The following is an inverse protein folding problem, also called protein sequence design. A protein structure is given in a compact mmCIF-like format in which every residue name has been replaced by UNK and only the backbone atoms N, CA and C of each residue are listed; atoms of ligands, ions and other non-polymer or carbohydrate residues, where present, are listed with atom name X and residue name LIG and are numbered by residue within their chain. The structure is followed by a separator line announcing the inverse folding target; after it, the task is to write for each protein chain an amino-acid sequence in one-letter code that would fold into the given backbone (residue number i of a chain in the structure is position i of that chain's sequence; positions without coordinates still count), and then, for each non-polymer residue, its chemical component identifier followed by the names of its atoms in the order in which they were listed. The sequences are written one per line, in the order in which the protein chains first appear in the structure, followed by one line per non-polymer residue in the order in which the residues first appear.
data_IF_836251701692
#
_entry.id   IF_836251701692
#
_cell.length_a   1.000
_cell.length_b   1.000
_cell.length_c   1.000
_cell.angle_alpha   90.00
_cell.angle_beta   90.00
_cell.angle_gamma   90.00
#
_symmetry.space_group_name_H-M   'P 1'
#
loop_
_entity.id
_entity.type
_entity.pdbx_description
1 polymer ?
#
# COMPACT_ATOMS: atom_id res chain seq x y z
N UNK A 1 -14.79 87.82 -33.99
CA UNK A 1 -15.96 87.12 -33.86
C UNK A 1 -15.82 85.42 -34.26
N UNK A 2 -16.14 84.57 -33.38
CA UNK A 2 -15.58 83.13 -33.54
C UNK A 2 -15.96 82.45 -34.46
N UNK A 3 -15.26 81.63 -35.40
CA UNK A 3 -15.20 80.12 -35.75
C UNK A 3 -15.81 79.33 -34.78
N UNK A 4 -17.14 79.11 -34.85
CA UNK A 4 -17.53 78.04 -34.32
C UNK A 4 -18.63 76.99 -35.34
N UNK A 5 -17.92 75.77 -36.54
CA UNK A 5 -18.79 75.22 -36.70
C UNK A 5 -18.19 73.66 -36.95
N UNK A 6 -17.16 73.37 -37.36
CA UNK A 6 -16.22 72.16 -37.54
C UNK A 6 -16.40 71.08 -37.03
N UNK A 7 -16.27 71.25 -35.24
CA UNK A 7 -16.88 70.08 -34.71
C UNK A 7 -17.93 68.92 -34.23
N UNK A 8 -18.53 68.90 -34.58
CA UNK A 8 -20.03 68.14 -34.73
C UNK A 8 -20.07 66.58 -35.37
N UNK A 9 -19.03 66.17 -36.74
CA UNK A 9 -19.23 65.27 -36.80
C UNK A 9 -18.32 64.01 -36.89
N UNK A 10 -17.26 64.46 -35.76
CA UNK A 10 -16.35 63.29 -35.24
C UNK A 10 -16.59 62.29 -34.44
N UNK A 11 -17.82 62.63 -33.47
CA UNK A 11 -17.74 61.99 -31.97
C UNK A 11 -18.58 60.84 -31.93
N UNK A 12 -19.72 60.28 -33.56
CA UNK A 12 -20.48 59.52 -32.97
C UNK A 12 -19.87 58.28 -33.78
N UNK A 13 -18.57 58.31 -34.99
CA UNK A 13 -18.28 56.90 -35.13
C UNK A 13 -17.12 56.18 -34.17
N UNK A 14 -16.85 57.31 -32.94
CA UNK A 14 -15.97 56.52 -32.24
C UNK A 14 -16.68 56.38 -31.04
N UNK A 15 -17.74 56.66 -30.62
CA UNK A 15 -18.72 56.00 -29.84
C UNK A 15 -19.24 54.41 -30.20
N UNK A 16 -19.49 54.34 -31.26
CA UNK A 16 -19.92 53.02 -31.97
C UNK A 16 -18.88 52.01 -31.77
N UNK A 17 -17.21 52.29 -32.48
CA UNK A 17 -16.36 51.55 -31.65
C UNK A 17 -15.85 51.01 -30.42
N UNK A 18 -16.42 51.87 -29.52
CA UNK A 18 -16.56 51.68 -28.26
C UNK A 18 -17.09 50.98 -27.69
N UNK A 19 -18.28 50.09 -28.27
CA UNK A 19 -19.31 49.59 -27.45
C UNK A 19 -18.96 48.27 -27.79
N UNK A 20 -18.92 47.50 -28.94
CA UNK A 20 -18.49 46.28 -29.73
C UNK A 20 -17.03 46.05 -28.90
N UNK A 21 -16.22 46.97 -28.76
CA UNK A 21 -14.97 46.01 -27.65
C UNK A 21 -15.08 46.24 -25.93
N UNK A 22 -16.07 46.05 -25.27
CA UNK A 22 -15.34 46.28 -24.18
C UNK A 22 -15.10 44.50 -23.26
N UNK A 23 -13.35 45.10 -23.11
CA UNK A 23 -12.61 44.00 -22.16
C UNK A 23 -13.24 43.39 -21.14
N UNK A 24 -13.86 44.29 -20.07
CA UNK A 24 -14.44 43.78 -18.98
C UNK A 24 -15.01 42.41 -18.69
N UNK A 25 -15.82 41.91 -19.86
CA UNK A 25 -16.26 40.85 -19.81
C UNK A 25 -16.35 39.55 -20.16
N UNK A 26 -14.54 39.51 -20.58
CA UNK A 26 -13.90 37.99 -20.81
C UNK A 26 -12.95 37.93 -19.62
N UNK A 27 -12.44 38.99 -19.41
CA UNK A 27 -11.22 38.86 -18.53
C UNK A 27 -11.71 38.50 -16.88
N UNK A 28 -12.94 38.83 -16.33
CA UNK A 28 -12.97 38.71 -15.35
C UNK A 28 -13.69 36.98 -14.60
N UNK A 29 -13.99 36.29 -16.05
CA UNK A 29 -14.43 34.63 -15.34
C UNK A 29 -13.13 34.24 -15.39
N UNK A 30 -12.38 34.13 -16.77
CA UNK A 30 -10.87 33.47 -16.76
C UNK A 30 -9.92 33.67 -15.37
N UNK A 31 -9.61 35.21 -15.46
CA UNK A 31 -9.10 35.21 -13.96
C UNK A 31 -9.47 34.28 -12.52
N UNK A 32 -10.84 34.64 -12.26
CA UNK A 32 -11.57 33.60 -11.60
C UNK A 32 -11.47 32.08 -11.29
N UNK A 33 -11.41 31.91 -13.03
CA UNK A 33 -11.54 30.03 -12.61
C UNK A 33 -9.80 30.12 -12.71
N UNK A 34 -8.78 30.67 -13.00
CA UNK A 34 -7.78 30.41 -12.98
C UNK A 34 -6.69 30.63 -11.38
N UNK A 35 -7.90 32.05 -10.71
CA UNK A 35 -7.47 31.86 -9.58
C UNK A 35 -8.10 30.48 -8.56
N UNK A 36 -9.31 30.15 -9.01
CA UNK A 36 -10.11 28.91 -7.86
C UNK A 36 -8.96 27.57 -8.42
N UNK A 37 -8.68 27.85 -9.36
CA UNK A 37 -7.46 26.29 -10.18
C UNK A 37 -6.07 26.38 -9.17
N UNK A 38 -5.63 27.65 -8.80
CA UNK A 38 -4.74 28.06 -8.28
C UNK A 38 -4.74 27.57 -6.66
N UNK A 39 -5.45 27.77 -6.61
CA UNK A 39 -5.90 28.34 -4.57
C UNK A 39 -6.18 26.76 -4.02
N UNK A 40 -7.15 26.24 -4.82
CA UNK A 40 -7.15 24.49 -4.70
C UNK A 40 -5.75 23.56 -4.94
N UNK A 41 -4.87 23.59 -5.81
CA UNK A 41 -3.58 22.92 -5.39
C UNK A 41 -2.85 23.38 -4.26
N UNK A 42 -2.99 24.81 -3.90
CA UNK A 42 -2.07 24.78 -3.22
C UNK A 42 -2.44 24.11 -1.64
N UNK A 43 -3.66 24.55 -1.32
CA UNK A 43 -4.49 23.56 -0.04
C UNK A 43 -4.00 22.11 -0.13
N UNK A 44 -4.32 21.50 -1.59
CA UNK A 44 -3.75 20.33 -1.73
C UNK A 44 -2.15 20.01 -1.29
N UNK A 45 -1.19 20.86 -1.70
CA UNK A 45 -0.34 20.49 -2.22
C UNK A 45 0.08 20.66 -0.11
N UNK A 46 0.41 21.35 0.50
CA UNK A 46 0.14 21.60 1.75
C UNK A 46 -0.45 20.85 2.72
N UNK A 47 -1.56 19.71 2.20
CA UNK A 47 -2.07 18.56 3.02
C UNK A 47 -1.23 17.50 2.67
N UNK A 48 -0.50 17.39 1.46
CA UNK A 48 0.31 16.42 1.16
C UNK A 48 1.47 16.53 1.48
N UNK A 49 1.99 17.97 1.79
CA UNK A 49 3.28 18.10 2.62
C UNK A 49 3.55 18.09 4.00
N UNK A 50 2.15 18.17 4.73
CA UNK A 50 1.92 18.02 5.93
C UNK A 50 1.84 16.48 6.02
N UNK A 51 1.28 15.25 5.12
CA UNK A 51 0.92 14.20 5.24
C UNK A 51 2.05 13.51 5.03
N UNK A 52 3.11 13.97 4.00
CA UNK A 52 4.61 13.59 4.12
C UNK A 52 5.63 13.60 5.68
N UNK A 53 5.34 15.14 6.17
CA UNK A 53 5.84 15.38 7.04
C UNK A 53 5.28 14.54 8.47
N UNK A 54 4.26 13.85 8.28
CA UNK A 54 3.99 13.13 9.40
C UNK A 54 3.95 11.71 9.36
N UNK A 55 4.14 11.39 8.13
CA UNK A 55 5.13 10.28 7.80
C UNK A 55 6.91 9.97 7.82
N UNK A 56 7.54 10.98 8.08
CA UNK A 56 8.78 11.60 8.48
C UNK A 56 9.11 11.45 9.76
N UNK A 57 7.66 11.78 10.32
CA UNK A 57 7.98 12.30 12.04
C UNK A 57 7.71 10.59 12.80
N UNK A 58 7.04 9.95 12.15
CA UNK A 58 6.39 9.01 12.25
C UNK A 58 7.80 7.80 12.31
N UNK A 59 8.79 7.92 11.29
CA UNK A 59 9.87 6.91 10.96
C UNK A 59 11.07 7.51 11.98
N UNK A 60 10.75 8.39 12.90
CA UNK A 60 11.47 8.99 13.75
C UNK A 60 11.20 8.62 15.37
N UNK A 61 10.80 7.44 15.75
CA UNK A 61 10.56 7.34 16.90
C UNK A 61 11.67 5.80 17.11
N UNK A 62 12.22 6.31 18.56
CA UNK A 62 13.85 5.80 19.07
C UNK A 62 13.20 4.08 19.15
N UNK A 63 14.32 3.39 18.91
CA UNK A 63 14.48 1.65 18.81
C UNK A 63 14.17 1.17 20.25
N UNK A 64 13.31 1.49 20.94
CA UNK A 64 12.77 0.42 21.81
C UNK A 64 11.36 -0.04 21.80
N UNK A 65 11.22 -1.79 21.25
CA UNK A 65 10.40 -2.16 21.10
C UNK A 65 8.78 -1.71 20.54
N UNK A 66 8.60 -0.67 20.64
CA UNK A 66 7.10 -0.21 20.23
C UNK A 66 6.75 -0.49 19.02
N UNK A 67 7.17 -0.93 18.22
CA UNK A 67 6.86 -0.76 17.01
C UNK A 67 5.21 -2.39 17.10
N UNK A 68 5.54 -3.54 17.56
CA UNK A 68 4.92 -4.53 18.28
C UNK A 68 3.74 -4.43 19.37
N UNK A 69 3.87 -2.95 19.87
CA UNK A 69 2.99 -3.00 20.82
C UNK A 69 1.00 -3.14 20.30
N UNK A 70 0.54 -3.34 21.46
CA UNK A 70 -0.74 -3.36 20.97
C UNK A 70 -1.46 -1.96 20.66
N UNK A 71 -2.50 -2.09 19.27
CA UNK A 71 -2.96 -0.92 18.72
C UNK A 71 -2.37 -0.65 17.34
N UNK A 72 -1.01 -0.70 17.16
CA UNK A 72 -0.19 -0.99 15.81
C UNK A 72 -1.06 -1.58 14.73
N UNK A 73 -0.14 -1.19 13.45
CA UNK A 73 -0.74 -1.73 12.44
C UNK A 73 0.88 -2.32 11.53
N UNK A 74 1.05 -3.19 11.45
CA UNK A 74 1.44 -4.15 9.74
C UNK A 74 1.03 -4.29 8.81
N UNK A 75 1.93 -3.43 7.69
CA UNK A 75 1.16 -3.28 6.21
C UNK A 75 2.80 -3.94 5.72
N UNK A 76 2.70 -5.17 4.74
CA UNK A 76 4.33 -5.58 4.08
C UNK A 76 3.63 -6.26 3.29
N UNK A 77 4.93 -7.07 2.49
CA UNK A 77 4.55 -8.30 1.53
C UNK A 77 5.70 -9.02 1.73
N UNK A 78 5.38 -10.43 1.45
CA UNK A 78 5.76 -11.62 1.47
C UNK A 78 6.48 -11.76 -0.15
N UNK A 79 7.84 -12.34 -0.23
CA UNK A 79 8.30 -12.26 -1.80
C UNK A 79 8.93 -13.87 -1.50
N UNK A 80 8.18 -14.82 -2.44
CA UNK A 80 8.91 -16.58 -2.09
C UNK A 80 8.75 -16.78 -3.75
N UNK A 81 9.27 -18.13 -3.70
CA UNK A 81 10.02 -18.75 -4.75
C UNK A 81 10.40 -18.05 -6.13
N UNK A 82 10.86 -17.01 -5.98
CA UNK A 82 11.53 -16.08 -6.80
C UNK A 82 12.37 -16.91 -7.92
N UNK A 83 12.65 -17.02 -8.75
CA UNK A 83 13.81 -17.68 -9.85
C UNK A 83 12.96 -18.04 -10.90
N UNK A 84 14.16 -18.05 -12.44
CA UNK A 84 13.73 -18.56 -13.79
C UNK A 84 14.89 -20.00 -13.99
N UNK A 85 14.38 -21.20 -14.72
CA UNK A 85 15.57 -21.79 -15.56
C UNK A 85 15.40 -21.44 -17.03
N UNK A 86 16.18 -20.78 -17.83
CA UNK A 86 15.92 -20.85 -18.80
C UNK A 86 17.31 -21.28 -19.58
N UNK A 87 16.77 -22.84 -20.61
CA UNK A 87 17.15 -23.74 -21.19
C UNK A 87 16.87 -23.56 -22.67
N UNK A 88 17.39 -24.10 -23.56
CA UNK A 88 17.21 -23.96 -24.96
C UNK A 88 15.66 -24.84 -25.25
N UNK A 89 14.76 -24.23 -25.36
CA UNK A 89 13.35 -24.98 -25.19
C UNK A 89 12.40 -25.27 -23.91
N UNK A 90 13.43 -24.80 -23.26
CA UNK A 90 12.12 -24.95 -21.46
C UNK A 90 12.78 -23.59 -20.95
N UNK A 91 11.52 -22.61 -21.08
CA UNK A 91 11.64 -21.23 -19.68
C UNK A 91 10.76 -21.48 -18.66
N UNK A 92 11.42 -21.71 -17.15
CA UNK A 92 10.44 -21.50 -16.49
C UNK A 92 10.72 -20.67 -15.40
N UNK A 93 9.44 -19.76 -14.48
CA UNK A 93 9.92 -18.45 -14.17
C UNK A 93 8.77 -18.77 -13.16
N UNK A 94 9.26 -18.38 -11.76
CA UNK A 94 8.08 -18.79 -10.85
C UNK A 94 8.16 -17.22 -9.89
N UNK A 95 7.36 -16.75 -8.95
CA UNK A 95 6.99 -15.58 -8.29
C UNK A 95 5.96 -15.41 -7.26
N UNK A 96 6.25 -15.90 -6.52
CA UNK A 96 5.08 -15.54 -5.49
C UNK A 96 4.98 -14.01 -4.77
N UNK A 97 4.14 -13.54 -4.81
CA UNK A 97 3.64 -12.04 -3.64
C UNK A 97 2.50 -12.35 -2.96
N UNK A 98 2.93 -12.20 -1.56
CA UNK A 98 2.07 -11.99 -0.37
C UNK A 98 1.90 -11.11 -0.08
N UNK A 99 1.27 -10.13 -0.25
CA UNK A 99 0.64 -8.64 0.68
C UNK A 99 0.07 -9.19 2.31
N UNK A 100 0.32 -7.97 2.68
CA UNK A 100 -0.35 -8.69 4.59
C UNK A 100 -0.54 -7.32 4.99
N UNK A 101 -1.82 -7.05 6.02
CA UNK A 101 -1.95 -6.25 6.54
C UNK A 101 -2.42 -7.10 7.62
N UNK A 102 -1.88 -6.10 8.74
CA UNK A 102 -2.59 -6.50 10.25
C UNK A 102 -2.12 -5.95 11.28
N UNK A 103 -2.88 -5.75 12.49
CA UNK A 103 -3.35 -5.30 13.93
C UNK A 103 -2.63 -5.85 14.80
N UNK A 104 -1.60 -5.21 15.77
CA UNK A 104 -1.33 -5.80 17.04
C UNK A 104 -2.90 -5.62 17.77
N UNK A 105 -3.47 -7.00 17.99
CA UNK A 105 -4.37 -6.90 19.28
C UNK A 105 -4.33 -7.01 20.95
N UNK A 106 -2.22 -7.46 20.81
CA UNK A 106 -2.24 -7.43 21.96
C UNK A 106 -0.27 -7.66 21.93
N UNK A 107 0.54 -6.92 23.23
CA UNK A 107 1.68 -6.77 22.85
C UNK A 107 2.45 -8.20 21.87
N UNK A 108 2.98 -8.10 21.22
CA UNK A 108 3.59 -9.13 20.76
C UNK A 108 2.61 -10.40 19.55
N UNK A 109 1.07 -9.75 19.24
CA UNK A 109 0.40 -10.80 18.61
C UNK A 109 -0.25 -10.39 17.45
N UNK A 110 0.04 -9.76 16.79
CA UNK A 110 -0.52 -9.41 15.14
C UNK A 110 -1.75 -10.29 14.52
N UNK A 111 -2.98 -10.06 14.28
CA UNK A 111 -3.77 -10.44 13.40
C UNK A 111 -3.77 -9.83 12.35
N UNK A 112 -4.25 -10.15 11.20
CA UNK A 112 -4.81 -9.72 9.42
C UNK A 112 -5.05 -10.67 8.91
N UNK A 113 -5.21 -9.75 7.72
CA UNK A 113 -5.33 -10.56 6.44
C UNK A 113 -4.28 -10.19 5.17
N UNK A 114 -4.34 -11.42 4.26
CA UNK A 114 -3.73 -11.78 3.67
C UNK A 114 -4.08 -12.32 1.58
N UNK A 115 -3.17 -11.42 0.99
CA UNK A 115 -3.52 -11.71 -0.42
C UNK A 115 -2.53 -13.14 -0.86
N UNK A 116 -2.84 -13.93 -1.60
CA UNK A 116 -1.80 -14.49 -2.12
C UNK A 116 -1.82 -14.43 -3.47
N UNK A 117 -0.70 -14.14 -4.34
CA UNK A 117 -0.52 -14.23 -5.67
C UNK A 117 0.66 -14.90 -6.23
N UNK A 118 0.56 -15.69 -6.94
CA UNK A 118 1.48 -16.74 -7.67
C UNK A 118 1.28 -16.51 -9.08
N UNK A 119 2.37 -16.64 -9.61
CA UNK A 119 2.65 -16.63 -10.78
C UNK A 119 4.05 -18.11 -11.51
N UNK A 120 3.32 -18.98 -12.13
CA UNK A 120 4.24 -20.56 -12.56
C UNK A 120 3.96 -19.62 -13.76
N UNK A 121 5.19 -19.99 -14.84
CA UNK A 121 5.11 -19.62 -16.13
C UNK A 121 6.20 -20.91 -16.65
N UNK A 122 5.84 -21.89 -17.62
CA UNK A 122 6.91 -22.62 -18.31
C UNK A 122 6.19 -23.62 -19.23
N UNK A 123 7.30 -24.08 -20.49
CA UNK A 123 6.73 -24.92 -21.65
C UNK A 123 5.39 -25.11 -22.17
N UNK A 124 4.66 -23.74 -22.50
CA UNK A 124 3.44 -23.84 -22.76
C UNK A 124 2.55 -23.86 -21.48
N UNK A 125 2.86 -23.65 -20.68
CA UNK A 125 1.67 -23.71 -19.34
C UNK A 125 2.17 -22.35 -18.29
N UNK A 126 0.89 -21.67 -18.37
CA UNK A 126 0.55 -20.66 -17.43
C UNK A 126 -0.09 -20.98 -16.10
N UNK A 127 0.35 -21.47 -14.95
CA UNK A 127 -0.12 -21.54 -14.01
C UNK A 127 -0.49 -19.92 -12.51
N UNK A 128 -1.34 -19.23 -12.69
CA UNK A 128 -1.85 -18.20 -11.98
C UNK A 128 -2.35 -18.64 -10.30
N UNK A 129 -1.88 -18.59 -9.33
CA UNK A 129 -2.31 -18.93 -7.74
C UNK A 129 -2.87 -17.60 -7.36
N UNK A 130 -4.10 -17.98 -6.91
CA UNK A 130 -4.33 -16.18 -6.32
C UNK A 130 -5.09 -17.09 -5.06
N UNK A 131 -5.50 -15.89 -3.89
CA UNK A 131 -5.70 -16.62 -2.85
C UNK A 131 -6.23 -15.51 -1.56
N UNK A 132 -6.81 -15.15 -0.85
CA UNK A 132 -7.52 -14.85 0.56
C UNK A 132 -7.49 -15.53 1.17
N UNK A 133 -6.69 -15.12 3.15
CA UNK A 133 -7.00 -15.71 3.91
C UNK A 133 -6.64 -14.43 4.86
N UNK A 134 -6.89 -15.27 6.16
CA UNK A 134 -6.38 -14.45 7.86
C UNK A 134 -5.02 -14.85 7.80
N UNK A 135 -4.06 -14.22 9.05
CA UNK A 135 -2.82 -14.14 9.28
C UNK A 135 -3.16 -14.38 10.92
N UNK A 136 -2.46 -14.80 11.78
CA UNK A 136 -1.55 -14.71 12.82
C UNK A 136 -0.32 -14.71 12.93
N UNK A 137 0.32 -14.11 13.60
CA UNK A 137 1.58 -13.92 14.16
C UNK A 137 2.09 -13.45 15.54
N UNK A 138 2.78 -14.33 16.15
CA UNK A 138 3.46 -14.01 17.60
C UNK A 138 4.76 -13.57 17.94
N UNK A 139 5.47 -12.91 18.18
CA UNK A 139 6.67 -12.02 18.33
C UNK A 139 7.05 -12.56 19.46
N UNK A 140 8.14 -13.54 19.59
CA UNK A 140 9.16 -13.89 20.50
C UNK A 140 9.72 -12.89 21.41
N UNK A 141 9.86 -12.63 22.37
CA UNK A 141 10.46 -11.72 23.56
C UNK A 141 11.27 -12.47 24.02
N UNK A 142 12.63 -13.49 23.54
CA UNK A 142 13.35 -13.80 24.72
C UNK A 142 14.33 -13.48 24.97
N UNK A 143 15.69 -13.01 25.54
CA UNK A 143 16.66 -12.50 25.46
C UNK A 143 17.68 -13.59 24.97
N UNK A 144 17.30 -14.95 25.27
CA UNK A 144 18.33 -15.80 25.66
C UNK A 144 18.05 -15.85 23.28
N UNK A 145 17.04 -16.05 22.61
CA UNK A 145 17.16 -16.47 21.29
C UNK A 145 17.06 -15.43 20.88
N UNK A 146 17.46 -13.94 21.44
CA UNK A 146 17.17 -12.35 20.11
C UNK A 146 18.50 -12.24 19.81
N UNK A 147 19.29 -13.06 18.96
CA UNK A 147 20.48 -12.59 18.06
C UNK A 147 21.27 -11.37 18.19
N UNK A 148 19.94 -10.27 18.35
CA UNK A 148 19.61 -9.09 18.56
C UNK A 148 18.57 -7.91 18.67
N UNK A 149 19.27 -7.46 19.13
CA UNK A 149 18.33 -6.42 19.22
C UNK A 149 17.37 -5.48 18.35
N UNK A 150 18.29 -5.68 16.92
CA UNK A 150 16.91 -5.51 16.19
C UNK A 150 16.93 -6.77 14.86
N UNK A 151 16.74 -8.07 15.94
CA UNK A 151 16.39 -9.14 15.12
C UNK A 151 15.16 -9.73 16.35
N UNK A 152 14.15 -10.43 15.57
CA UNK A 152 13.32 -11.16 16.42
C UNK A 152 12.77 -11.81 15.89
N UNK A 153 12.61 -12.80 16.59
CA UNK A 153 11.90 -14.26 15.86
C UNK A 153 10.76 -14.40 16.17
N UNK A 154 9.81 -14.87 15.31
CA UNK A 154 8.31 -14.95 14.91
C UNK A 154 7.64 -15.84 14.53
N UNK A 155 6.66 -16.86 15.21
CA UNK A 155 5.77 -17.55 14.71
C UNK A 155 4.76 -17.46 13.28
N UNK A 156 4.35 -17.53 12.81
CA UNK A 156 3.03 -17.12 11.98
C UNK A 156 2.48 -18.31 11.29
N UNK A 157 1.20 -18.55 11.41
CA UNK A 157 -0.03 -19.34 11.10
C UNK A 157 -0.98 -18.41 10.42
N UNK A 158 -1.55 -18.74 8.62
CA UNK A 158 -2.25 -18.83 8.14
C UNK A 158 -3.28 -19.72 7.77
N UNK A 159 -4.32 -19.14 7.52
CA UNK A 159 -5.66 -19.99 6.85
C UNK A 159 -6.10 -19.07 5.95
N UNK A 160 -6.67 -19.98 4.82
CA UNK A 160 -7.80 -19.15 3.87
C UNK A 160 -8.02 -20.00 2.91
N UNK A 161 -8.80 -19.51 1.29
CA UNK A 161 -9.28 -19.82 0.37
C UNK A 161 -8.10 -19.82 -0.65
N UNK A 162 -7.60 -20.89 -1.35
CA UNK A 162 -6.84 -20.64 -2.62
C UNK A 162 -7.63 -21.31 -3.59
N UNK A 163 -7.14 -20.76 -4.72
CA UNK A 163 -7.15 -20.91 -5.94
C UNK A 163 -6.00 -21.44 -7.06
N UNK A 164 -6.35 -22.11 -7.80
CA UNK A 164 -5.18 -22.15 -9.32
C UNK A 164 -5.64 -22.03 -10.52
N UNK A 165 -5.89 -21.39 -11.47
CA UNK A 165 -6.25 -21.01 -12.75
C UNK A 165 -4.77 -21.66 -13.47
N UNK A 166 -5.01 -23.33 -14.38
CA UNK A 166 -4.12 -23.12 -15.01
C UNK A 166 -4.32 -23.39 -16.45
N UNK A 167 -3.57 -22.39 -17.40
CA UNK A 167 -3.56 -22.54 -18.85
C UNK A 167 -2.57 -23.36 -19.47
N UNK A 168 -2.64 -24.15 -20.24
CA UNK A 168 -1.87 -25.10 -21.05
C UNK A 168 -2.92 -25.03 -22.50
N UNK A 169 -2.04 -24.21 -23.77
CA UNK A 169 -2.82 -24.20 -25.16
C UNK A 169 -4.34 -23.39 -24.80
N UNK A 170 -5.52 -24.32 -25.43
CA UNK A 170 -6.53 -23.91 -25.15
C UNK A 170 -7.01 -24.51 -24.13
N UNK A 171 -6.97 -25.23 -23.55
CA UNK A 171 -7.57 -25.23 -22.11
C UNK A 171 -6.77 -24.69 -20.80
N UNK A 172 -8.13 -24.56 -20.08
CA UNK A 172 -8.02 -23.84 -18.75
C UNK A 172 -8.98 -24.27 -17.68
N UNK A 173 -8.34 -25.03 -16.81
CA UNK A 173 -8.61 -25.86 -15.43
C UNK A 173 -8.94 -24.75 -14.63
N UNK A 174 -9.38 -24.56 -13.66
CA UNK A 174 -9.80 -23.93 -12.30
C UNK A 174 -9.95 -24.69 -11.22
N UNK A 175 -9.35 -24.90 -9.82
CA UNK A 175 -8.87 -25.68 -8.59
C UNK A 175 -9.03 -24.63 -7.80
N UNK A 176 -10.39 -25.00 -7.16
CA UNK A 176 -9.99 -24.04 -5.57
C UNK A 176 -9.73 -25.30 -4.37
N UNK A 177 -9.30 -24.49 -3.31
CA UNK A 177 -8.80 -25.40 -2.11
C UNK A 177 -8.77 -24.84 -0.61
N UNK A 178 -9.28 -25.01 0.18
CA UNK A 178 -8.70 -24.94 1.66
C UNK A 178 -7.01 -24.69 1.87
N UNK A 179 -6.49 -23.42 1.91
CA UNK A 179 -5.16 -23.32 2.35
C UNK A 179 -4.88 -23.09 3.94
N UNK A 180 -4.03 -24.04 4.41
CA UNK A 180 -3.57 -23.70 5.97
C UNK A 180 -1.93 -23.55 5.63
N UNK A 181 -1.36 -22.47 6.65
CA UNK A 181 0.20 -22.46 6.47
C UNK A 181 1.05 -22.46 7.61
N UNK A 182 1.69 -22.57 8.27
CA UNK A 182 2.59 -22.20 9.49
C UNK A 182 4.01 -22.17 9.44
N UNK A 183 4.49 -21.34 10.40
CA UNK A 183 6.02 -21.69 10.23
C UNK A 183 6.99 -20.54 11.17
N UNK A 184 8.09 -20.66 10.79
CA UNK A 184 8.80 -19.80 11.66
C UNK A 184 9.49 -18.80 10.64
N UNK A 185 9.58 -17.77 11.76
CA UNK A 185 10.05 -16.59 10.99
C UNK A 185 11.37 -15.70 11.83
N UNK A 186 11.75 -15.04 10.99
CA UNK A 186 12.82 -14.15 11.83
C UNK A 186 12.82 -12.43 10.88
N UNK A 187 12.36 -11.20 12.24
CA UNK A 187 12.07 -9.99 11.64
C UNK A 187 13.35 -9.30 11.63
N UNK A 188 14.00 -8.89 10.85
CA UNK A 188 15.53 -7.73 11.11
C UNK A 188 14.92 -5.92 10.81
N UNK A 189 15.15 -5.95 11.93
CA UNK A 189 14.17 -3.86 11.87
C UNK A 189 15.39 -2.87 11.45
N UNK A 190 15.46 -2.61 10.10
CA UNK A 190 16.49 -1.93 9.61
C UNK A 190 16.38 -0.50 10.17
N UNK A 191 15.21 -0.33 10.66
CA UNK A 191 14.61 1.15 10.79
C UNK A 191 13.13 0.85 12.13
N UNK A 192 13.44 1.38 12.73
CA UNK A 192 12.29 1.45 13.89
C UNK A 192 10.47 1.19 13.28
N UNK A 193 10.45 1.67 12.29
CA UNK A 193 9.43 1.15 11.37
C UNK A 193 9.31 0.25 10.33
N UNK A 194 10.32 0.19 9.80
CA UNK A 194 10.60 -0.68 8.58
C UNK A 194 11.24 -2.34 9.15
N UNK A 195 11.02 -3.56 8.83
CA UNK A 195 11.73 -4.73 9.22
C UNK A 195 11.85 -5.50 7.56
N UNK A 196 12.45 -5.93 7.23
CA UNK A 196 13.01 -7.33 6.53
C UNK A 196 12.88 -8.45 7.01
N UNK A 197 11.93 -9.33 6.63
CA UNK A 197 11.78 -10.43 7.34
C UNK A 197 11.96 -11.59 6.67
N UNK A 198 12.30 -12.79 7.12
CA UNK A 198 12.95 -14.33 6.40
C UNK A 198 11.79 -15.37 7.02
N UNK A 199 10.37 -16.17 6.42
CA UNK A 199 9.93 -16.77 7.10
C UNK A 199 10.25 -18.27 5.88
N UNK A 200 9.82 -19.16 7.21
CA UNK A 200 10.42 -20.59 6.46
C UNK A 200 8.68 -21.03 6.62
N UNK A 201 7.83 -20.96 5.66
CA UNK A 201 6.56 -21.37 5.67
C UNK A 201 6.07 -22.79 4.91
N UNK A 202 5.26 -23.74 5.54
CA UNK A 202 4.71 -25.11 5.89
C UNK A 202 3.34 -24.43 5.13
N UNK A 203 3.00 -25.08 3.91
CA UNK A 203 1.39 -24.86 3.15
C UNK A 203 0.80 -26.10 3.18
N UNK A 204 -0.18 -26.23 3.34
CA UNK A 204 -1.23 -27.47 3.31
C UNK A 204 -2.29 -26.91 2.53
N UNK A 205 -2.54 -27.67 1.50
CA UNK A 205 -4.01 -26.87 0.56
C UNK A 205 -4.63 -28.56 0.31
N UNK A 206 -6.13 -28.20 1.02
CA UNK A 206 -6.70 -29.23 1.00
C UNK A 206 -7.61 -28.90 -0.08
N UNK A 207 -7.57 -29.59 -1.31
CA UNK A 207 -8.73 -29.29 -2.48
C UNK A 207 -9.99 -29.74 -1.82
N UNK A 208 -11.22 -28.96 -2.38
CA UNK A 208 -12.76 -29.24 -2.49
C UNK A 208 -12.75 -30.41 -3.55
N UNK A 209 -13.30 -31.67 -2.82
CA UNK A 209 -13.85 -32.53 -4.06
C UNK A 209 -13.02 -33.38 -4.00
N UNK A 210 -12.72 -33.54 -5.03
CA UNK A 210 -11.62 -35.18 -6.05
C UNK A 210 -10.04 -34.89 -5.68
N UNK A 211 -9.82 -33.19 -5.48
CA UNK A 211 -8.02 -32.74 -5.35
C UNK A 211 -7.31 -33.60 -4.30
N UNK A 212 -6.24 -33.91 -5.06
CA UNK A 212 -5.31 -34.49 -3.43
C UNK A 212 -4.97 -33.38 -2.47
N UNK A 213 -4.86 -34.02 -1.55
CA UNK A 213 -3.72 -33.26 -0.36
C UNK A 213 -2.57 -32.66 -0.97
N UNK A 214 -1.92 -31.39 -0.87
CA UNK A 214 -0.76 -30.69 -1.38
C UNK A 214 -0.10 -30.18 -0.37
N UNK A 215 1.19 -30.52 -0.28
CA UNK A 215 1.78 -29.84 1.08
C UNK A 215 3.12 -28.82 -0.04
N UNK A 216 3.67 -28.24 0.24
CA UNK A 216 4.52 -27.57 0.05
C UNK A 216 5.63 -26.35 1.55
N UNK A 217 6.86 -26.51 0.90
CA UNK A 217 7.79 -25.73 1.97
C UNK A 217 8.50 -25.09 0.93
N UNK A 218 8.46 -23.63 1.66
CA UNK A 218 9.07 -22.26 0.98
C UNK A 218 9.19 -21.40 1.84
N UNK A 219 10.58 -20.83 1.06
CA UNK A 219 11.47 -19.65 2.22
C UNK A 219 10.99 -18.56 1.40
N UNK A 220 10.54 -17.62 2.43
CA UNK A 220 9.83 -16.26 1.50
C UNK A 220 10.94 -15.28 2.47
N UNK A 221 11.19 -13.59 1.50
CA UNK A 221 11.67 -13.13 2.47
C UNK A 221 10.40 -11.80 2.09
N UNK A 222 10.27 -11.17 3.27
CA UNK A 222 9.47 -9.97 2.68
C UNK A 222 9.61 -8.67 3.72
N UNK A 223 9.10 -7.53 3.35
CA UNK A 223 9.61 -6.30 3.58
C UNK A 223 8.00 -5.56 4.62
N UNK A 224 8.17 -5.46 5.62
CA UNK A 224 7.09 -4.92 6.83
C UNK A 224 7.65 -3.59 7.52
N UNK A 225 5.98 -3.27 7.25
CA UNK A 225 6.51 -1.19 7.73
C UNK A 225 5.31 -1.80 8.92
N UNK A 226 5.55 -0.92 9.82
CA UNK A 226 5.34 -1.05 11.27
C UNK A 226 4.79 0.70 11.95
N UNK A 227 3.44 0.46 11.87
CA UNK A 227 2.62 1.87 12.07
C UNK A 227 2.32 2.00 13.40
N UNK A 228 2.82 2.80 14.35
CA UNK A 228 2.37 3.05 15.66
C UNK A 228 0.77 3.86 15.65
N UNK A 229 -0.04 3.67 15.19
CA UNK A 229 -1.55 4.15 15.20
C UNK A 229 -2.05 4.20 16.45
N UNK A 230 -1.52 3.70 17.93
CA UNK A 230 -1.77 3.71 18.87
C UNK A 230 -1.72 5.16 19.65
N UNK A 231 -0.36 5.15 19.30
CA UNK A 231 0.07 6.96 20.02
C UNK A 231 -0.29 7.76 18.34
N UNK A 232 -0.51 7.57 17.46
CA UNK A 232 -1.03 9.35 16.89
C UNK A 232 -2.77 9.52 17.33
N UNK A 233 -3.58 7.76 17.89
CA UNK A 233 -4.74 7.92 18.51
C UNK A 233 -4.99 8.60 19.43
N UNK A 234 -4.13 8.26 20.63
CA UNK A 234 -3.76 9.27 22.08
C UNK A 234 -3.63 10.49 22.11
N UNK A 235 -2.85 11.52 20.90
CA UNK A 235 -2.80 12.43 20.47
C UNK A 235 -3.72 13.17 20.18
N UNK A 236 -4.48 12.87 19.07
CA UNK A 236 -5.58 13.03 18.22
C UNK A 236 -6.50 13.41 19.54
N UNK A 237 -6.78 12.41 20.60
CA UNK A 237 -7.75 12.48 21.74
C UNK A 237 -7.39 13.58 22.52
N UNK A 238 -6.03 13.66 22.91
CA UNK A 238 -5.48 14.69 23.67
C UNK A 238 -5.71 16.49 23.14
N UNK A 239 -5.50 16.34 22.14
CA UNK A 239 -5.81 17.90 20.84
C UNK A 239 -7.07 17.81 21.06
N UNK A 240 -7.72 16.80 21.16
CA UNK A 240 -9.71 17.09 20.78
C UNK A 240 -10.21 17.48 21.88
N UNK A 241 -9.51 17.40 23.09
CA UNK A 241 -10.13 17.21 24.61
C UNK A 241 -9.77 18.90 25.32
N UNK A 242 -7.95 18.90 24.88
CA UNK A 242 -7.75 20.40 24.85
C UNK A 242 -8.49 21.67 24.47
N UNK A 243 -9.33 21.32 23.27
CA UNK A 243 -10.13 21.86 22.45
C UNK A 243 -11.55 22.40 22.83
N UNK A 244 -11.81 21.53 24.03
CA UNK A 244 -13.42 21.51 24.11
C UNK A 244 -13.29 22.31 25.61
N UNK A 245 -11.78 22.82 26.07
CA UNK A 245 -11.81 23.61 27.32
C UNK A 245 -11.92 24.87 27.00
#
# INVERSE_FOLDING_TARGET
MLKNNVLRVNLFQILVLRKMFNPSRLFIPLANEIMSKHSSKTHIMRKIGHLTLILAAVLCSTATFAQTEKGNMLVGANLGNIGGTFQNGANRFNLNLTPKLGWFIKDDIAIGGEVKLGLSTGDGSTAFTYGVGAFGRYYIKDKKVEVSKRARWFLEANAGINGVNTKAGDISTNTNGLGIGFGPGLAYFITPNVGLEALLKYDLTVGFGSSTTAHAVGVNVGFQIYLPTSKAKQIYREERANMKK
#
